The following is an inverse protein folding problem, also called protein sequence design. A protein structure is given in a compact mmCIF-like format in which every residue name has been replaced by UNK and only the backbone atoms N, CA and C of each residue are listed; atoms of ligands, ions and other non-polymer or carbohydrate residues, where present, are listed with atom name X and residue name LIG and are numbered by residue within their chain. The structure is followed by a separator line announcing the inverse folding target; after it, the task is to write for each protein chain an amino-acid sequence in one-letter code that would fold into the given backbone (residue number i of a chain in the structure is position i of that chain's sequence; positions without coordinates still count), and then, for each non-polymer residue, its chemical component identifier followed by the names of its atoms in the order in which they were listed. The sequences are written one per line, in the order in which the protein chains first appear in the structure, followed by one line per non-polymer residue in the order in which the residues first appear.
data_IF_564061963046
#
_entry.id   IF_564061963046
#
_cell.length_a   1.000
_cell.length_b   1.000
_cell.length_c   1.000
_cell.angle_alpha   90.00
_cell.angle_beta   90.00
_cell.angle_gamma   90.00
#
_symmetry.space_group_name_H-M   'P 1'
#
loop_
_entity.id
_entity.type
_entity.pdbx_description
1 polymer ?
#
# COMPACT_ATOMS: atom_id res chain seq x y z
N UNK A 1 24.90 -10.25 -39.55
CA UNK A 1 23.88 -10.28 -38.62
C UNK A 1 23.73 -8.43 -38.01
N UNK A 2 22.91 -8.55 -38.56
CA UNK A 2 22.29 -7.14 -38.64
C UNK A 2 22.10 -7.47 -37.12
N UNK A 3 22.34 -6.15 -36.06
CA UNK A 3 21.88 -5.96 -34.74
C UNK A 3 20.59 -5.48 -35.02
N UNK A 4 19.96 -6.80 -33.72
CA UNK A 4 18.74 -5.95 -33.28
C UNK A 4 18.30 -4.48 -32.77
N UNK A 5 18.01 -3.32 -33.25
CA UNK A 5 18.21 -2.23 -32.64
C UNK A 5 17.08 -2.53 -31.16
N UNK A 6 17.60 -2.91 -30.25
CA UNK A 6 16.31 -3.10 -29.14
C UNK A 6 15.86 -1.46 -28.88
N UNK A 7 14.51 -1.50 -28.81
CA UNK A 7 13.91 -0.61 -28.34
C UNK A 7 14.46 0.29 -26.95
N UNK A 8 14.72 1.78 -27.30
CA UNK A 8 15.25 2.41 -26.55
C UNK A 8 14.45 2.20 -25.24
N UNK A 9 15.22 2.16 -23.98
CA UNK A 9 14.57 1.99 -23.14
C UNK A 9 14.15 3.24 -22.10
N UNK A 10 12.72 4.07 -21.83
CA UNK A 10 12.00 5.35 -21.68
C UNK A 10 12.57 5.81 -20.67
N UNK A 11 12.93 6.83 -20.14
CA UNK A 11 13.21 7.81 -18.76
C UNK A 11 12.34 8.54 -18.91
N UNK A 12 11.06 8.55 -17.55
CA UNK A 12 10.32 9.43 -17.37
C UNK A 12 10.36 10.22 -15.88
N UNK A 13 10.07 11.17 -15.46
CA UNK A 13 10.36 12.14 -14.73
C UNK A 13 9.37 12.43 -13.68
N UNK A 14 9.11 11.87 -12.78
CA UNK A 14 7.76 12.13 -12.29
C UNK A 14 7.73 12.86 -10.80
N UNK A 15 7.07 14.04 -10.73
CA UNK A 15 7.07 15.20 -9.88
C UNK A 15 5.79 15.68 -9.00
N UNK A 16 5.89 14.97 -8.11
CA UNK A 16 4.57 14.72 -6.99
C UNK A 16 5.09 15.08 -5.68
N UNK A 17 4.14 15.59 -5.09
CA UNK A 17 4.42 16.12 -3.27
C UNK A 17 4.04 15.06 -2.75
N UNK A 18 3.08 14.44 -3.00
CA UNK A 18 2.54 13.39 -2.43
C UNK A 18 3.04 11.77 -2.34
N UNK A 19 3.64 11.10 -1.68
CA UNK A 19 4.18 9.97 -1.28
C UNK A 19 2.99 8.75 -1.98
N UNK A 20 2.04 9.25 -1.97
CA UNK A 20 0.92 8.45 -2.16
C UNK A 20 0.53 8.54 -3.89
N UNK A 21 0.61 9.33 -4.03
CA UNK A 21 0.50 10.20 -5.87
C UNK A 21 1.55 9.15 -6.20
N UNK A 22 2.69 9.59 -5.64
CA UNK A 22 3.98 9.26 -6.68
C UNK A 22 4.15 7.85 -6.55
N UNK A 23 3.40 7.13 -5.68
CA UNK A 23 3.44 5.87 -5.85
C UNK A 23 2.61 5.06 -6.97
N UNK A 24 1.56 5.52 -6.99
CA UNK A 24 0.63 5.58 -7.47
C UNK A 24 0.67 5.48 -9.05
N UNK A 25 1.51 6.19 -9.42
CA UNK A 25 1.94 6.80 -10.67
C UNK A 25 2.85 5.88 -11.12
N UNK A 26 4.05 5.50 -10.49
CA UNK A 26 4.96 4.90 -10.20
C UNK A 26 4.54 2.85 -10.77
N UNK A 27 3.71 2.97 -10.37
CA UNK A 27 2.88 1.48 -10.28
C UNK A 27 2.16 1.68 -11.64
N UNK A 28 1.35 2.42 -12.31
CA UNK A 28 0.71 2.87 -13.20
C UNK A 28 1.31 2.98 -14.57
N UNK A 29 2.19 3.23 -14.54
CA UNK A 29 4.19 3.93 -15.83
C UNK A 29 4.38 2.42 -15.92
N UNK A 30 5.12 1.34 -14.69
CA UNK A 30 6.00 0.42 -14.45
C UNK A 30 4.90 -0.95 -15.01
N UNK A 31 2.85 -0.69 -14.69
CA UNK A 31 2.14 -1.54 -15.68
C UNK A 31 2.32 -1.57 -16.93
N UNK A 32 2.35 -0.25 -17.45
CA UNK A 32 2.43 -0.15 -19.11
C UNK A 32 3.95 -0.43 -19.57
N UNK A 33 4.74 0.05 -18.98
CA UNK A 33 6.24 -0.25 -19.63
C UNK A 33 6.96 0.03 -18.04
N UNK A 34 7.13 -2.08 -18.52
CA UNK A 34 7.97 -2.21 -16.71
C UNK A 34 9.43 -2.08 -17.09
N UNK A 35 10.20 -1.99 -17.72
CA UNK A 35 11.64 -1.66 -18.18
C UNK A 35 11.75 -0.34 -17.99
N UNK A 36 10.76 0.83 -18.02
CA UNK A 36 10.83 2.12 -17.99
C UNK A 36 11.88 2.57 -16.90
N UNK A 37 12.92 3.59 -17.11
CA UNK A 37 13.47 4.08 -15.93
C UNK A 37 12.99 5.62 -15.36
N UNK A 38 12.60 5.38 -14.18
CA UNK A 38 11.59 6.56 -13.29
C UNK A 38 12.68 7.10 -12.41
N UNK A 39 12.70 8.42 -12.69
CA UNK A 39 13.49 9.61 -11.64
C UNK A 39 12.18 10.15 -10.95
N UNK A 40 12.23 10.03 -9.93
CA UNK A 40 11.11 10.45 -9.15
C UNK A 40 11.82 11.58 -7.62
N UNK A 41 11.11 12.74 -7.74
CA UNK A 41 11.25 13.77 -6.99
C UNK A 41 9.89 14.69 -5.97
N UNK A 42 10.12 15.04 -5.05
CA UNK A 42 8.97 15.87 -4.08
C UNK A 42 9.02 17.40 -4.59
N UNK A 43 9.55 18.05 -5.58
CA UNK A 43 9.76 19.50 -5.63
C UNK A 43 10.13 19.90 -6.92
N UNK A 44 9.45 21.06 -7.39
CA UNK A 44 9.78 21.54 -8.70
C UNK A 44 10.94 21.81 -8.79
N UNK A 45 11.96 22.26 -7.94
CA UNK A 45 13.12 22.53 -8.06
C UNK A 45 14.12 21.61 -8.18
N UNK A 46 14.13 20.19 -8.19
CA UNK A 46 14.86 19.13 -7.52
C UNK A 46 14.52 18.56 -9.29
N UNK A 47 12.93 18.92 -9.54
CA UNK A 47 12.72 18.40 -11.10
C UNK A 47 13.49 18.93 -12.03
N UNK A 48 13.93 20.40 -11.94
CA UNK A 48 14.30 21.39 -12.42
C UNK A 48 15.84 21.20 -12.95
N UNK A 49 16.75 20.56 -11.82
CA UNK A 49 17.63 19.99 -11.61
C UNK A 49 17.70 18.77 -12.52
N UNK A 50 17.03 17.52 -12.07
CA UNK A 50 16.69 16.63 -12.53
C UNK A 50 17.03 16.26 -14.12
N UNK A 51 15.81 17.81 -14.93
CA UNK A 51 16.12 18.11 -16.56
C UNK A 51 17.32 18.46 -16.94
N UNK A 52 18.15 19.15 -16.40
CA UNK A 52 19.29 19.67 -16.23
C UNK A 52 20.24 18.77 -16.81
N UNK A 53 20.07 17.85 -16.16
CA UNK A 53 21.86 16.29 -15.96
C UNK A 53 20.90 15.62 -16.81
N UNK A 54 20.11 15.66 -16.80
CA UNK A 54 19.23 13.84 -17.59
C UNK A 54 18.40 14.30 -18.91
N UNK A 55 18.31 13.25 -19.94
CA UNK A 55 17.18 13.55 -20.68
C UNK A 55 16.31 12.74 -20.68
N UNK A 56 15.07 12.70 -20.96
CA UNK A 56 13.73 12.63 -20.71
C UNK A 56 13.00 12.08 -21.97
N UNK A 57 12.14 11.14 -21.82
CA UNK A 57 11.20 10.61 -23.18
C UNK A 57 9.54 11.47 -22.38
N UNK A 58 9.35 11.48 -21.17
CA UNK A 58 8.16 11.78 -21.03
C UNK A 58 8.68 12.71 -19.22
N UNK A 59 7.94 13.72 -18.78
CA UNK A 59 7.48 14.24 -17.71
C UNK A 59 6.09 14.03 -17.25
N UNK A 60 5.65 14.00 -16.12
CA UNK A 60 4.58 13.44 -15.12
C UNK A 60 4.76 14.90 -13.70
N UNK A 61 4.00 15.62 -14.02
CA UNK A 61 4.14 16.70 -12.62
C UNK A 61 2.64 17.37 -12.24
N UNK A 62 2.86 17.32 -11.00
CA UNK A 62 1.47 17.93 -10.58
C UNK A 62 1.87 19.05 -10.17
N UNK A 63 0.54 20.14 -10.72
CA UNK A 63 0.67 21.79 -10.60
C UNK A 63 1.08 22.22 -9.49
N UNK A 64 0.58 21.73 -8.32
CA UNK A 64 0.80 22.20 -6.68
C UNK A 64 2.40 21.41 -6.36
N UNK A 65 3.01 22.05 -6.68
CA UNK A 65 4.62 21.59 -6.16
C UNK A 65 4.84 22.19 -5.67
N UNK A 66 6.20 21.97 -4.43
CA UNK A 66 6.74 23.32 -3.52
C UNK A 66 7.67 23.87 -4.38
N UNK A 67 8.49 24.67 -4.00
CA UNK A 67 9.40 25.70 -4.78
C UNK A 67 8.69 26.05 -6.43
N UNK A 68 9.34 25.40 -7.40
CA UNK A 68 8.89 25.55 -8.61
C UNK A 68 7.42 24.89 -8.82
N UNK A 69 6.11 25.78 -9.28
CA UNK A 69 5.03 25.05 -9.24
C UNK A 69 4.87 24.21 -10.96
N UNK A 70 3.68 23.31 -11.11
CA UNK A 70 4.35 22.10 -12.25
C UNK A 70 3.99 22.84 -13.80
N UNK A 71 3.50 24.27 -13.61
CA UNK A 71 3.00 25.01 -14.79
C UNK A 71 4.40 25.77 -15.16
N UNK A 72 5.29 26.40 -14.15
CA UNK A 72 6.39 26.84 -14.25
C UNK A 72 7.19 25.71 -15.10
N UNK A 73 7.57 24.45 -14.45
CA UNK A 73 8.41 23.67 -14.40
C UNK A 73 8.29 23.79 -16.07
N UNK A 74 6.63 23.29 -16.79
CA UNK A 74 6.23 23.32 -17.93
C UNK A 74 6.83 24.43 -18.83
N UNK A 75 6.81 25.21 -18.53
CA UNK A 75 6.88 26.58 -19.00
C UNK A 75 9.08 26.77 -19.67
N UNK A 76 9.27 25.99 -18.04
CA UNK A 76 11.00 26.27 -18.26
C UNK A 76 11.31 24.98 -19.30
N UNK A 77 10.65 23.55 -19.44
CA UNK A 77 10.82 22.81 -20.47
C UNK A 77 11.02 23.14 -21.85
N UNK A 78 9.07 23.86 -22.15
CA UNK A 78 9.25 24.45 -23.42
C UNK A 78 10.11 25.90 -24.17
N UNK A 79 10.83 26.20 -22.89
CA UNK A 79 11.93 27.48 -23.59
C UNK A 79 13.22 26.58 -23.87
N UNK A 80 13.36 25.48 -23.59
CA UNK A 80 14.47 24.24 -24.25
C UNK A 80 14.65 24.25 -25.54
N UNK A 81 13.30 24.23 -26.70
CA UNK A 81 13.41 24.41 -27.54
C UNK A 81 13.30 23.13 -28.43
N UNK A 82 13.32 21.80 -27.53
CA UNK A 82 14.18 20.95 -27.74
C UNK A 82 13.06 20.06 -28.95
N UNK A 83 13.37 19.62 -30.12
CA UNK A 83 12.66 18.59 -30.79
C UNK A 83 13.27 17.04 -31.58
N UNK A 84 12.45 16.22 -31.05
CA UNK A 84 10.97 15.92 -31.15
C UNK A 84 10.78 17.30 -29.32
N UNK A 85 9.55 17.81 -29.50
CA UNK A 85 8.88 18.52 -28.34
C UNK A 85 8.79 17.39 -27.21
N UNK A 86 9.30 17.72 -26.23
CA UNK A 86 9.19 16.60 -24.84
C UNK A 86 8.03 16.23 -23.99
N UNK A 87 7.30 15.39 -24.13
CA UNK A 87 5.93 15.31 -23.93
C UNK A 87 5.72 15.45 -22.11
N UNK A 88 4.96 15.87 -21.81
CA UNK A 88 4.61 17.12 -20.62
C UNK A 88 3.29 16.27 -19.97
N UNK A 89 2.34 15.52 -19.16
CA UNK A 89 1.50 15.45 -18.64
C UNK A 89 1.65 16.24 -17.49
N UNK A 90 0.82 17.55 -17.21
CA UNK A 90 0.51 18.18 -16.02
C UNK A 90 -1.09 17.26 -15.77
N UNK A 91 -0.73 17.34 -14.22
CA UNK A 91 -1.92 17.06 -12.98
C UNK A 91 -2.29 18.05 -12.25
N UNK A 92 -3.85 18.11 -12.25
CA UNK A 92 -3.80 19.49 -11.14
C UNK A 92 -5.74 18.78 -10.40
N UNK A 93 -5.37 19.41 -9.11
CA UNK A 93 -6.69 19.77 -8.50
C UNK A 93 -7.78 20.52 -8.80
N UNK A 94 -7.25 21.23 -9.51
CA UNK A 94 -7.94 22.43 -10.82
C UNK A 94 -8.74 21.97 -11.87
N UNK A 95 -9.71 21.76 -11.77
CA UNK A 95 -10.76 21.65 -13.06
C UNK A 95 -11.32 23.09 -13.62
N UNK A 96 -11.27 24.46 -12.77
CA UNK A 96 -11.49 25.50 -13.30
C UNK A 96 -10.90 26.25 -15.08
N UNK A 97 -12.18 26.34 -15.40
CA UNK A 97 -11.51 26.79 -17.16
C UNK A 97 -10.65 28.28 -16.89
N UNK A 98 -10.38 29.04 -16.29
CA UNK A 98 -9.68 29.75 -16.01
C UNK A 98 -7.50 28.96 -15.79
N UNK A 99 -7.50 28.00 -15.11
CA UNK A 99 -6.55 27.21 -15.16
C UNK A 99 -6.45 26.12 -15.84
N UNK A 100 -7.09 25.64 -16.83
CA UNK A 100 -6.59 25.38 -18.25
C UNK A 100 -6.52 26.26 -18.91
N UNK A 101 -7.05 27.44 -19.69
CA UNK A 101 -6.51 28.64 -19.77
C UNK A 101 -5.46 28.88 -19.45
N UNK A 102 -4.95 29.05 -18.51
CA UNK A 102 -3.64 29.43 -18.00
C UNK A 102 -2.79 28.03 -18.79
N UNK A 103 -2.53 27.07 -18.74
CA UNK A 103 -1.72 25.91 -18.91
C UNK A 103 -1.71 25.94 -20.40
N UNK A 104 -2.95 26.02 -21.52
CA UNK A 104 -3.04 25.71 -23.20
C UNK A 104 -1.46 26.69 -23.60
N UNK A 105 -1.27 27.50 -23.66
CA UNK A 105 -0.49 28.35 -24.07
C UNK A 105 0.82 28.04 -24.07
N UNK A 106 0.97 26.87 -23.16
CA UNK A 106 2.38 25.91 -23.21
C UNK A 106 2.32 24.74 -23.65
N UNK A 107 1.19 24.63 -24.05
CA UNK A 107 0.87 22.95 -25.02
C UNK A 107 1.80 21.80 -24.18
N UNK A 108 0.92 21.44 -22.95
CA UNK A 108 1.21 20.10 -22.07
C UNK A 108 0.69 19.29 -23.13
N UNK A 109 0.85 17.97 -23.33
CA UNK A 109 0.98 16.42 -24.03
C UNK A 109 -0.83 16.33 -23.33
N UNK A 110 -1.13 16.49 -22.03
CA UNK A 110 -2.27 16.15 -21.62
C UNK A 110 -2.41 17.24 -20.28
N UNK A 111 -3.47 17.66 -20.19
CA UNK A 111 -4.03 18.41 -18.14
C UNK A 111 -4.97 17.42 -18.06
N UNK A 112 -4.53 16.75 -17.15
CA UNK A 112 -5.45 15.56 -16.06
C UNK A 112 -5.72 16.15 -14.86
N UNK A 113 -6.97 16.27 -14.51
CA UNK A 113 -7.50 16.34 -13.44
C UNK A 113 -7.54 15.28 -12.21
N UNK A 114 -7.23 15.44 -11.36
CA UNK A 114 -7.19 14.76 -9.69
C UNK A 114 -9.04 14.99 -9.20
N UNK A 115 -9.45 13.98 -8.81
CA UNK A 115 -8.72 12.63 -8.58
C UNK A 115 -8.21 11.74 -10.49
N UNK A 116 -7.60 11.55 -10.56
CA UNK A 116 -7.23 10.68 -11.64
C UNK A 116 -8.24 9.59 -12.79
N UNK A 117 -8.34 9.82 -13.50
CA UNK A 117 -9.27 8.90 -14.30
C UNK A 117 -8.28 7.77 -14.80
N UNK A 118 -7.76 6.54 -13.69
CA UNK A 118 -6.59 5.72 -14.12
C UNK A 118 -6.68 4.98 -15.79
N UNK A 119 -7.91 4.69 -15.67
CA UNK A 119 -8.35 4.16 -17.40
C UNK A 119 -7.65 5.14 -18.13
N UNK A 120 -8.02 6.07 -18.53
CA UNK A 120 -7.52 7.46 -19.20
C UNK A 120 -6.56 7.71 -19.77
N UNK A 121 -5.32 7.65 -18.01
CA UNK A 121 -4.03 7.67 -17.82
C UNK A 121 -2.71 6.47 -18.41
N UNK A 122 -3.08 5.23 -17.85
CA UNK A 122 -2.99 4.02 -19.05
C UNK A 122 -3.00 3.99 -20.61
N UNK A 123 -3.95 4.69 -21.09
CA UNK A 123 -4.16 4.66 -22.03
C UNK A 123 -3.06 5.65 -22.65
N UNK A 124 -3.15 6.63 -22.47
CA UNK A 124 -2.07 7.94 -22.54
C UNK A 124 -0.80 7.10 -22.64
N UNK A 125 -0.71 7.10 -21.25
CA UNK A 125 1.06 6.05 -21.19
C UNK A 125 1.26 5.39 -22.29
N UNK A 126 0.46 3.99 -22.53
CA UNK A 126 0.40 3.37 -23.67
C UNK A 126 0.79 4.21 -24.83
N UNK A 127 -0.07 4.96 -25.54
CA UNK A 127 0.12 6.32 -26.20
C UNK A 127 1.56 6.62 -26.27
N UNK A 128 2.01 6.67 -25.24
CA UNK A 128 3.21 8.03 -25.56
C UNK A 128 4.59 7.13 -25.42
N UNK A 129 4.73 5.51 -25.04
CA UNK A 129 5.57 5.00 -24.22
C UNK A 129 6.05 3.41 -25.21
N UNK A 130 4.89 3.12 -26.07
CA UNK A 130 5.00 1.95 -26.34
C UNK A 130 4.65 2.26 -28.01
N UNK A 131 5.38 1.89 -28.79
CA UNK A 131 5.27 1.69 -30.60
C UNK A 131 4.15 0.85 -30.81
N UNK A 132 3.56 0.77 -32.17
CA UNK A 132 2.12 -0.39 -32.49
C UNK A 132 2.89 -1.80 -32.63
N UNK A 133 2.54 -2.63 -31.59
CA UNK A 133 2.83 -4.23 -32.05
C UNK A 133 4.17 -4.39 -30.83
N UNK A 134 4.65 -3.31 -30.11
CA UNK A 134 5.74 -3.72 -29.36
C UNK A 134 5.83 -3.99 -28.00
N UNK A 135 6.47 -5.76 -28.02
CA UNK A 135 6.18 -6.27 -26.61
C UNK A 135 7.51 -5.91 -25.70
N UNK A 136 7.31 -5.45 -24.89
CA UNK A 136 8.04 -5.20 -23.36
C UNK A 136 8.05 -6.08 -23.10
N UNK A 137 9.69 -6.13 -22.84
CA UNK A 137 10.36 -7.87 -21.64
C UNK A 137 10.65 -7.21 -20.46
N UNK A 138 9.76 -7.96 -19.28
CA UNK A 138 10.28 -7.42 -18.25
C UNK A 138 11.37 -8.35 -17.37
N UNK A 139 12.97 -7.68 -17.20
CA UNK A 139 13.79 -8.64 -16.92
C UNK A 139 13.39 -8.44 -15.51
N UNK A 140 13.44 -10.14 -14.96
CA UNK A 140 13.51 -10.35 -13.56
C UNK A 140 14.41 -10.13 -12.85
N UNK A 141 14.71 -9.57 -11.90
CA UNK A 141 15.59 -9.10 -11.14
C UNK A 141 16.44 -10.41 -10.46
N UNK A 142 17.36 -10.27 -10.83
CA UNK A 142 18.90 -11.96 -10.38
C UNK A 142 19.11 -10.87 -9.64
N UNK A 143 19.14 -12.63 -8.83
CA UNK A 143 20.35 -12.57 -7.45
C UNK A 143 22.02 -12.36 -7.87
N UNK A 144 22.54 -11.22 -6.98
CA UNK A 144 23.91 -11.38 -6.69
C UNK A 144 24.47 -12.35 -6.59
N UNK A 145 25.64 -12.60 -7.42
CA UNK A 145 26.72 -13.92 -6.56
C UNK A 145 26.75 -14.02 -4.99
N UNK A 146 26.30 -14.93 -4.40
CA UNK A 146 26.88 -15.42 -3.29
C UNK A 146 25.16 -14.61 -2.45
N UNK A 147 24.41 -14.21 -3.30
CA UNK A 147 23.16 -13.77 -2.56
C UNK A 147 22.54 -15.30 -1.35
N UNK A 148 22.09 -15.02 -0.10
CA UNK A 148 21.97 -15.96 0.78
C UNK A 148 20.40 -14.88 0.90
N UNK A 149 19.44 -16.31 1.04
CA UNK A 149 17.76 -15.96 1.36
C UNK A 149 17.90 -14.85 3.03
N UNK A 150 18.50 -14.92 4.01
CA UNK A 150 18.79 -14.76 4.94
C UNK A 150 19.33 -12.51 4.83
N UNK A 151 20.18 -12.82 3.66
CA UNK A 151 20.70 -11.90 3.52
C UNK A 151 19.96 -10.91 2.55
N UNK A 152 19.30 -11.33 1.74
CA UNK A 152 18.13 -10.90 0.80
C UNK A 152 17.19 -10.53 1.46
N UNK A 153 16.17 -11.43 2.62
CA UNK A 153 15.34 -10.54 3.46
C UNK A 153 15.78 -9.52 4.49
N UNK A 154 16.98 -9.24 4.97
CA UNK A 154 17.45 -8.26 5.39
C UNK A 154 17.84 -7.08 4.85
N UNK A 155 18.29 -7.00 3.39
CA UNK A 155 18.30 -5.75 2.87
C UNK A 155 16.97 -5.54 2.08
N UNK A 156 15.74 -6.61 1.83
CA UNK A 156 14.54 -5.92 1.32
C UNK A 156 13.47 -5.53 2.53
N UNK A 157 13.85 -5.70 3.66
CA UNK A 157 13.06 -5.03 5.10
C UNK A 157 12.94 -3.77 4.77
N UNK A 158 14.11 -2.82 4.42
CA UNK A 158 13.71 -1.62 4.57
C UNK A 158 13.20 -0.84 2.99
N UNK A 159 12.98 -1.58 1.87
CA UNK A 159 12.28 -2.10 0.95
C UNK A 159 11.03 -2.30 0.62
N UNK A 160 10.41 -3.28 1.65
CA UNK A 160 9.12 -4.00 1.38
C UNK A 160 8.05 -2.95 0.99
N UNK A 161 7.52 -3.41 -0.33
CA UNK A 161 6.63 -2.37 -0.68
C UNK A 161 4.83 -2.50 -0.45
N UNK A 162 4.68 -3.82 0.95
CA UNK A 162 3.57 -3.95 1.50
C UNK A 162 3.58 -5.58 1.46
N UNK A 163 1.77 -6.02 1.78
CA UNK A 163 1.44 -7.43 1.58
C UNK A 163 0.62 -7.55 0.62
N UNK A 164 0.79 -8.91 0.06
CA UNK A 164 -0.51 -9.00 -1.06
C UNK A 164 -1.60 -8.88 -0.45
N UNK A 165 -2.40 -8.71 -1.79
CA UNK A 165 -3.89 -8.17 -1.52
C UNK A 165 -4.44 -9.36 -1.32
N UNK A 166 -5.70 -9.02 -0.64
CA UNK A 166 -6.58 -10.44 -0.57
C UNK A 166 -7.96 -10.19 -0.96
N UNK A 167 -8.51 -8.93 -1.70
CA UNK A 167 -9.11 -8.44 -1.75
C UNK A 167 -9.67 -8.65 -3.15
N UNK A 168 -10.77 -8.86 -4.09
CA UNK A 168 -10.79 -8.93 -5.07
C UNK A 168 -11.23 -7.10 -5.73
N UNK A 169 -9.85 -6.48 -5.76
CA UNK A 169 -10.20 -4.62 -5.85
C UNK A 169 -11.12 -4.53 -7.00
N UNK A 170 -11.21 -5.48 -8.72
CA UNK A 170 -11.72 -4.99 -9.53
C UNK A 170 -13.44 -5.29 -9.44
N UNK A 171 -13.36 -6.60 -8.55
CA UNK A 171 -14.53 -7.04 -7.90
C UNK A 171 -15.42 -6.09 -7.13
N UNK A 172 -14.89 -5.83 -6.34
CA UNK A 172 -15.05 -4.89 -5.38
C UNK A 172 -15.10 -3.50 -5.83
N UNK A 173 -14.39 -3.04 -6.42
CA UNK A 173 -14.54 -1.46 -7.05
C UNK A 173 -16.21 -1.24 -7.80
N UNK A 174 -16.38 -2.26 -8.54
CA UNK A 174 -17.17 -2.44 -9.37
C UNK A 174 -18.82 -2.69 -8.61
N UNK A 175 -19.14 -3.49 -7.54
CA UNK A 175 -19.62 -3.51 -6.56
C UNK A 175 -20.28 -2.55 -6.30
N UNK A 176 -19.22 -1.60 -5.61
CA UNK A 176 -19.24 -0.22 -4.89
C UNK A 176 -19.81 0.70 -5.74
N UNK A 177 -19.28 1.03 -7.08
CA UNK A 177 -20.10 1.73 -8.26
C UNK A 177 -21.56 1.39 -8.25
N UNK A 178 -22.34 3.28 -8.63
CA UNK A 178 -23.47 2.76 -8.78
C UNK A 178 -23.98 4.25 -9.25
N UNK A 179 -25.36 4.33 -9.98
CA UNK A 179 -25.32 5.69 -11.51
C UNK A 179 -24.98 6.79 -10.49
N UNK A 180 -24.24 7.07 -9.32
CA UNK A 180 -24.21 8.35 -8.54
C UNK A 180 -22.78 8.46 -8.65
N UNK A 181 -22.09 7.44 -8.36
CA UNK A 181 -20.47 7.37 -8.19
C UNK A 181 -20.06 6.41 -7.13
N UNK A 182 -19.25 6.37 -7.06
CA UNK A 182 -18.71 5.28 -5.70
C UNK A 182 -19.28 5.34 -4.47
N UNK A 183 -19.85 4.23 -3.92
CA UNK A 183 -20.19 4.42 -2.75
C UNK A 183 -19.28 4.15 -1.68
N UNK A 184 -18.51 4.68 -0.84
CA UNK A 184 -18.00 4.49 0.26
C UNK A 184 -18.14 3.10 1.37
N UNK A 185 -19.55 2.92 1.81
CA UNK A 185 -19.98 2.43 2.63
C UNK A 185 -20.14 0.98 1.94
N UNK A 186 -20.33 0.79 0.87
CA UNK A 186 -20.36 -0.63 0.14
C UNK A 186 -18.61 -0.60 -0.35
N UNK A 187 -18.03 0.34 -0.22
CA UNK A 187 -16.63 -0.42 -0.80
C UNK A 187 -15.98 -0.37 0.54
N UNK A 188 -16.18 0.21 1.57
CA UNK A 188 -15.67 -0.05 3.06
C UNK A 188 -15.48 -1.47 3.02
N UNK A 189 -17.18 -1.83 3.29
CA UNK A 189 -17.59 -2.95 3.31
C UNK A 189 -17.13 -4.62 2.48
N UNK A 190 -16.50 -4.28 1.34
CA UNK A 190 -15.84 -4.90 0.19
C UNK A 190 -14.66 -4.79 0.37
N UNK A 191 -13.75 -3.88 0.92
CA UNK A 191 -12.42 -4.18 1.52
C UNK A 191 -11.91 -4.25 2.97
N UNK A 192 -13.08 -4.43 3.51
CA UNK A 192 -12.39 -3.86 4.94
C UNK A 192 -11.80 -4.78 5.13
N UNK A 193 -11.92 -6.11 5.01
CA UNK A 193 -10.57 -7.80 5.66
C UNK A 193 -9.68 -7.84 5.04
N UNK A 194 -9.65 -6.56 4.12
CA UNK A 194 -7.57 -6.43 3.32
C UNK A 194 -7.19 -6.02 4.54
N UNK A 195 -5.92 -6.35 4.95
CA UNK A 195 -4.82 -5.67 5.78
C UNK A 195 -4.19 -4.79 5.16
N UNK A 196 -3.54 -4.74 3.96
CA UNK A 196 -3.10 -4.11 2.93
C UNK A 196 -3.65 -2.74 2.51
N UNK A 197 -5.05 -3.06 1.94
CA UNK A 197 -6.08 -1.98 1.43
C UNK A 197 -6.10 -0.78 2.75
N UNK A 198 -6.41 -1.77 4.06
CA UNK A 198 -6.52 -0.84 5.21
C UNK A 198 -6.05 0.08 5.84
N UNK A 199 -4.32 -0.63 5.62
CA UNK A 199 -3.14 -0.01 5.97
C UNK A 199 -2.69 1.32 4.92
N UNK A 200 -2.53 0.90 3.91
CA UNK A 200 -2.36 2.19 2.56
C UNK A 200 -3.43 3.06 2.71
N UNK A 201 -4.80 2.98 3.04
CA UNK A 201 -5.80 3.92 3.23
C UNK A 201 -5.68 4.63 4.51
N UNK A 202 -5.67 4.00 5.46
CA UNK A 202 -5.09 4.45 7.22
C UNK A 202 -3.86 5.43 6.47
N UNK A 203 -2.60 5.29 6.36
CA UNK A 203 -2.03 5.94 5.85
C UNK A 203 -1.59 6.76 5.20
N UNK A 204 -2.37 6.69 3.99
CA UNK A 204 -2.64 7.89 3.21
C UNK A 204 -4.01 9.04 3.64
N UNK A 205 -4.40 8.88 4.48
CA UNK A 205 -5.45 9.98 5.31
C UNK A 205 -4.38 10.49 5.78
N UNK A 206 -3.32 10.23 6.42
CA UNK A 206 -2.72 11.08 7.64
C UNK A 206 -1.16 11.32 7.28
N UNK A 207 -1.19 11.45 6.05
CA UNK A 207 -0.28 12.18 4.83
C UNK A 207 -0.21 13.76 4.98
N UNK A 208 0.85 14.34 4.86
CA UNK A 208 1.41 15.49 5.36
C UNK A 208 0.48 16.10 4.56
N UNK A 209 0.06 16.08 3.18
CA UNK A 209 -1.40 16.75 1.99
C UNK A 209 -2.47 16.71 2.63
N UNK A 210 -2.61 15.79 3.59
CA UNK A 210 -4.39 15.27 3.89
C UNK A 210 -4.49 15.65 5.66
N UNK A 211 -3.67 16.29 6.19
CA UNK A 211 -3.49 15.89 7.64
C UNK A 211 -3.89 17.20 8.26
N UNK A 212 -5.07 17.40 8.49
CA UNK A 212 -6.69 18.13 8.95
C UNK A 212 -7.03 17.50 10.24
N UNK A 213 -6.41 18.03 11.55
CA UNK A 213 -7.16 17.75 12.65
C UNK A 213 -6.42 16.45 13.23
N UNK A 214 -7.48 15.33 13.89
CA UNK A 214 -6.91 14.35 14.37
C UNK A 214 -6.54 13.23 13.88
N UNK A 215 -5.77 12.01 14.22
CA UNK A 215 -5.10 11.42 13.71
C UNK A 215 -5.99 10.05 13.17
N UNK A 216 -6.32 9.49 11.98
CA UNK A 216 -7.27 8.57 11.20
C UNK A 216 -6.93 7.09 11.55
N UNK A 217 -7.41 6.79 12.32
CA UNK A 217 -7.18 5.09 12.91
C UNK A 217 -7.62 4.39 12.80
N UNK A 218 -8.92 4.64 11.78
CA UNK A 218 -10.01 3.35 11.42
C UNK A 218 -9.90 3.70 9.55
N UNK A 219 -10.54 2.64 9.08
CA UNK A 219 -10.84 2.31 7.71
C UNK A 219 -11.65 3.29 7.30
N UNK A 220 -13.03 3.49 7.98
CA UNK A 220 -14.21 3.97 7.98
C UNK A 220 -14.27 5.66 7.55
N UNK A 221 -12.90 6.26 8.73
CA UNK A 221 -12.41 7.61 8.91
C UNK A 221 -11.38 7.67 7.65
N UNK A 222 -10.80 7.12 7.35
CA UNK A 222 -9.77 6.92 5.76
C UNK A 222 -10.58 7.22 4.60
N UNK A 223 -11.73 6.91 4.62
CA UNK A 223 -12.26 7.10 3.18
C UNK A 223 -12.76 8.59 3.48
N UNK A 224 -13.79 8.73 4.40
CA UNK A 224 -14.53 9.85 4.60
C UNK A 224 -13.27 10.87 4.41
N UNK A 225 -11.86 10.60 4.82
CA UNK A 225 -11.15 12.06 4.98
C UNK A 225 -10.59 11.93 3.32
N UNK A 226 -10.45 10.58 2.89
CA UNK A 226 -9.67 11.06 1.55
C UNK A 226 -10.55 11.80 0.49
N UNK A 227 -12.15 10.98 0.26
CA UNK A 227 -13.22 10.81 -0.47
C UNK A 227 -12.99 9.86 -1.44
N UNK A 228 -14.25 9.49 -2.16
CA UNK A 228 -14.42 8.30 -3.06
C UNK A 228 -13.05 8.49 -4.40
N UNK A 229 -12.91 9.35 -4.88
CA UNK A 229 -11.99 9.26 -6.02
C UNK A 229 -10.41 8.89 -5.97
N UNK A 230 -10.29 9.93 -4.78
CA UNK A 230 -8.99 9.44 -3.94
C UNK A 230 -8.74 7.84 -3.36
N UNK A 231 -9.38 7.66 -2.33
CA UNK A 231 -10.05 6.14 -2.36
C UNK A 231 -9.57 4.92 -3.49
N UNK A 232 -10.60 5.34 -4.16
CA UNK A 232 -10.81 4.52 -5.64
C UNK A 232 -9.45 4.10 -6.15
N UNK A 233 -8.66 5.00 -6.51
CA UNK A 233 -6.98 5.52 -7.23
C UNK A 233 -6.40 4.65 -6.44
N UNK A 234 -6.38 4.89 -4.92
CA UNK A 234 -5.25 4.23 -4.24
C UNK A 234 -5.27 2.90 -3.75
N UNK A 235 -6.42 2.14 -3.94
CA UNK A 235 -7.27 0.64 -4.23
C UNK A 235 -6.73 0.52 -5.52
N UNK A 236 -6.97 1.01 -6.73
CA UNK A 236 -6.46 0.29 -8.32
C UNK A 236 -5.38 0.12 -7.84
N UNK A 237 -4.30 1.04 -7.68
CA UNK A 237 -3.03 1.39 -8.20
C UNK A 237 -2.29 0.07 -7.12
N UNK A 238 -2.80 -0.55 -6.28
CA UNK A 238 -2.33 -1.36 -5.28
C UNK A 238 -2.56 -2.68 -5.72
N UNK A 239 -3.75 -3.07 -7.00
CA UNK A 239 -3.95 -4.07 -7.68
C UNK A 239 -3.08 -4.16 -8.71
N UNK A 240 -2.12 -3.15 -9.20
CA UNK A 240 -1.46 -3.20 -9.81
C UNK A 240 0.05 -3.26 -9.66
N UNK A 241 0.70 -3.38 -8.52
CA UNK A 241 1.87 -4.07 -7.98
C UNK A 241 2.21 -5.34 -8.26
N UNK A 242 3.65 -5.54 -8.53
CA UNK A 242 4.05 -6.61 -8.72
C UNK A 242 3.44 -8.01 -7.59
N UNK A 243 4.11 -7.43 -6.27
CA UNK A 243 3.42 -7.78 -5.35
C UNK A 243 2.25 -8.64 -4.81
N UNK A 244 1.07 -7.73 -5.61
CA UNK A 244 -0.53 -7.60 -5.36
C UNK A 244 -0.89 -8.78 -5.26
N UNK A 245 -0.49 -10.11 -5.80
CA UNK A 245 -0.69 -11.53 -6.02
C UNK A 245 0.11 -12.34 -5.33
N UNK A 246 0.15 -13.38 -4.93
CA UNK A 246 0.97 -14.26 -4.33
C UNK A 246 0.64 -15.77 -5.69
N UNK A 247 1.74 -16.03 -6.36
CA UNK A 247 1.22 -16.81 -7.56
C UNK A 247 1.81 -18.41 -7.22
N UNK A 248 3.48 -18.34 -6.23
CA UNK A 248 3.52 -19.42 -5.62
C UNK A 248 2.34 -19.71 -4.70
N UNK A 249 2.09 -21.43 -4.68
CA UNK A 249 0.61 -21.78 -4.08
C UNK A 249 1.09 -21.58 -2.46
N UNK A 250 1.81 -22.38 -1.93
CA UNK A 250 2.37 -22.94 -0.80
C UNK A 250 2.43 -21.60 0.26
N UNK A 251 3.16 -20.47 -0.32
CA UNK A 251 3.16 -19.43 0.10
C UNK A 251 1.74 -18.30 0.67
N UNK A 252 0.92 -18.69 -0.78
CA UNK A 252 -0.45 -18.45 -1.00
C UNK A 252 -1.20 -19.44 0.37
N UNK A 253 -1.06 -20.46 0.84
CA UNK A 253 -1.47 -20.96 1.75
C UNK A 253 -1.07 -20.75 3.30
N UNK A 254 0.24 -20.22 3.33
CA UNK A 254 0.52 -19.57 4.79
C UNK A 254 0.08 -17.95 4.87
N UNK A 255 -0.46 -17.30 3.52
CA UNK A 255 -0.95 -16.10 3.38
C UNK A 255 -2.57 -16.02 3.73
N UNK A 256 -3.29 -17.50 3.31
CA UNK A 256 -4.72 -17.61 4.02
C UNK A 256 -4.63 -17.63 5.46
N UNK A 257 -3.51 -18.61 6.13
CA UNK A 257 -3.39 -18.96 7.27
C UNK A 257 -3.31 -17.63 8.39
N UNK A 258 -2.13 -16.67 7.76
CA UNK A 258 -2.29 -15.48 8.52
C UNK A 258 -3.23 -14.49 8.30
N UNK A 259 -3.86 -14.47 7.32
CA UNK A 259 -5.09 -13.50 7.39
C UNK A 259 -6.19 -14.03 8.11
N UNK A 260 -6.50 -15.33 7.88
CA UNK A 260 -7.74 -15.65 8.89
C UNK A 260 -7.15 -15.26 10.44
N UNK A 261 -5.87 -15.68 10.53
CA UNK A 261 -5.70 -14.79 11.82
C UNK A 261 -5.52 -13.77 12.70
N UNK A 262 -5.43 -12.77 11.62
CA UNK A 262 -5.77 -11.45 11.49
C UNK A 262 -7.13 -11.25 11.47
N UNK A 263 -8.39 -12.13 10.78
CA UNK A 263 -9.74 -11.45 10.93
C UNK A 263 -10.20 -11.95 12.60
N UNK A 264 -10.01 -13.16 12.54
CA UNK A 264 -10.13 -13.75 14.12
C UNK A 264 -9.59 -12.81 15.46
N UNK A 265 -8.65 -12.42 15.37
CA UNK A 265 -7.89 -11.33 16.06
C UNK A 265 -8.65 -10.16 16.08
N UNK A 266 -9.02 -9.71 14.64
CA UNK A 266 -9.94 -8.20 14.71
C UNK A 266 -11.44 -8.53 15.25
N UNK A 267 -12.08 -9.75 15.04
CA UNK A 267 -13.94 -9.57 15.30
C UNK A 267 -13.42 -9.99 16.48
N UNK A 268 -12.98 -10.45 17.28
CA UNK A 268 -12.74 -10.80 18.74
C UNK A 268 -12.16 -9.63 19.39
N UNK A 269 -11.58 -8.96 19.11
CA UNK A 269 -11.00 -7.87 19.61
C UNK A 269 -11.99 -6.46 19.19
N UNK A 270 -13.01 -6.53 18.21
CA UNK A 270 -14.16 -5.55 18.35
C UNK A 270 -15.16 -5.99 19.10
N UNK A 271 -15.43 -7.32 19.29
CA UNK A 271 -16.49 -8.06 20.25
C UNK A 271 -16.13 -7.69 21.78
N UNK A 272 -14.66 -7.65 22.20
CA UNK A 272 -14.49 -7.60 23.22
C UNK A 272 -14.41 -6.18 23.32
N UNK A 273 -14.13 -4.93 22.75
CA UNK A 273 -14.26 -3.66 22.92
C UNK A 273 -15.38 -3.20 23.00
N UNK A 274 -16.37 -3.79 22.16
CA UNK A 274 -17.82 -3.68 22.55
C UNK A 274 -18.63 -3.90 24.02
N UNK A 275 -17.72 -4.92 24.16
CA UNK A 275 -18.68 -5.26 25.56
C UNK A 275 -17.81 -4.65 26.59
N UNK A 276 -16.64 -3.99 26.39
CA UNK A 276 -16.37 -3.03 27.27
C UNK A 276 -16.47 -1.49 27.36
N UNK A 277 -17.19 -1.45 26.56
CA UNK A 277 -17.46 0.39 26.44
C UNK A 277 -15.91 0.78 25.21
N UNK A 278 -15.61 0.04 24.83
CA UNK A 278 -14.19 0.81 24.04
C UNK A 278 -14.59 0.88 22.87
N UNK A 279 -13.52 1.98 21.57
CA UNK A 279 -13.31 1.51 20.65
C UNK A 279 -13.26 0.44 19.63
N UNK A 280 -14.15 0.05 18.99
CA UNK A 280 -14.49 -1.09 18.10
C UNK A 280 -13.63 -1.28 16.94
N UNK A 281 -13.73 -0.18 16.07
CA UNK A 281 -13.18 0.11 15.13
C UNK A 281 -11.57 0.08 14.72
N UNK A 282 -11.08 0.80 16.08
CA UNK A 282 -9.71 0.89 16.59
C UNK A 282 -9.12 -0.33 16.53
N UNK A 283 -9.74 -1.19 17.75
CA UNK A 283 -9.60 -2.57 18.06
C UNK A 283 -9.96 -3.42 16.95
N UNK A 284 -10.36 -3.77 15.43
CA UNK A 284 -10.84 -4.25 14.86
C UNK A 284 -9.45 -3.99 13.49
N UNK A 285 -8.94 -2.61 13.46
CA UNK A 285 -8.22 -2.47 12.68
C UNK A 285 -7.05 -3.05 13.00
N UNK A 286 -6.52 -2.52 13.97
CA UNK A 286 -5.07 -3.24 14.90
C UNK A 286 -5.38 -4.57 15.09
N UNK A 287 -6.40 -5.73 15.11
CA UNK A 287 -6.65 -6.87 14.87
C UNK A 287 -5.85 -7.02 13.64
N UNK A 288 -6.67 -6.68 12.95
CA UNK A 288 -6.29 -6.87 10.95
C UNK A 288 -5.15 -7.15 10.49
N UNK A 289 -4.36 -5.64 11.08
CA UNK A 289 -3.30 -5.11 11.02
C UNK A 289 -2.62 -6.10 11.29
N UNK A 290 -2.31 -6.59 12.11
CA UNK A 290 -1.28 -7.18 13.39
C UNK A 290 -0.29 -8.14 12.30
N UNK A 291 -0.52 -8.96 11.79
CA UNK A 291 0.54 -9.81 10.45
C UNK A 291 0.45 -9.22 8.87
N UNK A 292 0.15 -7.68 9.18
CA UNK A 292 0.81 -7.20 7.87
C UNK A 292 2.06 -7.88 7.43
N UNK A 293 3.11 -7.38 8.55
CA UNK A 293 4.68 -7.84 8.26
C UNK A 293 5.06 -9.28 7.87
N UNK A 294 4.08 -10.22 8.20
CA UNK A 294 4.23 -11.68 7.59
C UNK A 294 3.63 -11.73 6.56
N UNK A 295 2.18 -10.91 6.15
CA UNK A 295 2.29 -11.04 4.66
C UNK A 295 3.26 -10.76 3.72
N UNK A 296 3.55 -9.13 3.98
CA UNK A 296 4.72 -8.90 3.25
C UNK A 296 6.08 -9.16 3.17
N UNK A 297 6.44 -10.33 4.27
CA UNK A 297 7.66 -11.17 3.95
C UNK A 297 7.25 -12.65 2.87
N UNK A 298 5.86 -12.75 2.77
CA UNK A 298 5.52 -13.86 1.98
C UNK A 298 5.86 -13.04 0.33
N UNK A 299 5.33 -12.13 0.23
CA UNK A 299 5.87 -11.04 -1.02
C UNK A 299 7.17 -11.36 -1.17
N UNK A 300 7.82 -10.65 -1.00
CA UNK A 300 9.42 -10.81 -0.48
C UNK A 300 10.20 -12.62 -0.81
N UNK A 301 9.73 -13.78 -0.16
CA UNK A 301 9.95 -15.20 -0.36
C UNK A 301 9.49 -14.78 -1.90
N UNK A 302 8.04 -14.73 -2.24
CA UNK A 302 8.02 -14.76 -4.09
C UNK A 302 9.09 -14.36 -4.50
N UNK A 303 9.43 -12.64 -4.63
CA UNK A 303 10.37 -12.20 -4.95
C UNK A 303 11.94 -13.26 -5.28
N UNK A 304 12.17 -13.53 -4.08
CA UNK A 304 13.36 -14.14 -4.07
C UNK A 304 12.86 -15.22 -5.14
N UNK A 305 12.19 -16.01 -5.02
CA UNK A 305 12.15 -17.22 -6.14
C UNK A 305 12.29 -16.83 -7.68
N UNK A 306 11.26 -15.66 -7.66
CA UNK A 306 11.30 -14.98 -8.86
C UNK A 306 12.64 -14.63 -9.19
N UNK A 307 13.47 -14.41 -8.46
CA UNK A 307 14.90 -13.72 -9.32
C UNK A 307 15.77 -15.19 -8.97
N UNK A 308 15.53 -16.30 -8.64
CA UNK A 308 16.44 -17.53 -8.99
C UNK A 308 16.91 -17.90 -8.00
N UNK A 309 15.92 -17.71 -6.47
CA UNK A 309 16.82 -18.14 -5.75
C UNK A 309 16.40 -19.81 -5.27
N UNK A 310 16.84 -20.77 -4.42
CA UNK A 310 16.31 -21.78 -4.18
C UNK A 310 15.22 -21.36 -2.33
N UNK A 311 14.07 -22.29 -2.72
CA UNK A 311 13.19 -22.10 -1.42
C UNK A 311 12.56 -23.66 -1.10
N UNK A 312 12.77 -24.64 -1.09
CA UNK A 312 12.56 -25.46 -1.63
C UNK A 312 11.89 -26.68 -0.20
N UNK A 313 12.00 -26.00 1.24
CA UNK A 313 11.48 -26.79 2.32
C UNK A 313 10.64 -25.41 3.38
N UNK A 314 9.93 -25.78 3.35
CA UNK A 314 8.27 -25.47 4.01
C UNK A 314 9.08 -24.43 5.34
N UNK A 315 10.08 -25.62 6.02
CA UNK A 315 10.65 -24.81 7.29
C UNK A 315 11.18 -23.97 6.95
N UNK A 316 12.09 -23.40 6.08
CA UNK A 316 12.63 -22.60 5.84
C UNK A 316 11.52 -21.26 5.52
N UNK A 317 10.64 -21.30 5.26
CA UNK A 317 9.55 -20.50 4.91
C UNK A 317 8.89 -19.97 6.36
N UNK A 318 9.04 -20.95 7.35
CA UNK A 318 8.11 -20.77 9.05
C UNK A 318 9.31 -20.44 9.66
N UNK A 319 10.66 -20.81 9.61
CA UNK A 319 12.04 -20.04 10.50
C UNK A 319 11.96 -18.36 9.55
N UNK A 320 12.01 -18.10 8.55
CA UNK A 320 11.87 -16.86 7.98
C UNK A 320 10.49 -15.84 8.66
N UNK A 321 9.88 -16.89 8.44
CA UNK A 321 8.63 -15.75 9.19
C UNK A 321 8.65 -15.43 10.74
N UNK A 322 9.06 -16.51 11.68
CA UNK A 322 9.25 -16.24 13.01
C UNK A 322 10.30 -14.71 13.25
N UNK A 323 11.94 -15.31 12.33
CA UNK A 323 12.88 -14.12 12.40
C UNK A 323 12.30 -12.83 12.35
N UNK A 324 12.42 -12.63 10.89
CA UNK A 324 11.56 -11.27 9.79
C UNK A 324 9.81 -11.10 10.20
N UNK A 325 9.00 -11.57 10.39
CA UNK A 325 7.95 -11.11 10.15
C UNK A 325 7.44 -9.93 11.13
N UNK A 326 7.91 -9.85 12.61
CA UNK A 326 7.72 -8.84 13.51
C UNK A 326 8.32 -7.45 12.94
N UNK A 327 9.57 -7.75 12.36
CA UNK A 327 10.48 -6.68 11.68
C UNK A 327 9.66 -5.67 10.73
N UNK A 328 9.73 -6.91 9.86
CA UNK A 328 8.88 -6.18 8.51
C UNK A 328 7.54 -5.41 9.06
N UNK A 329 6.82 -5.77 9.62
CA UNK A 329 5.45 -4.98 10.06
C UNK A 329 6.11 -4.09 10.73
N UNK A 330 6.88 -4.15 11.67
CA UNK A 330 7.37 -2.89 12.24
C UNK A 330 8.09 -1.52 11.22
N UNK A 331 8.78 -2.10 10.60
CA UNK A 331 9.25 -1.26 9.33
C UNK A 331 8.22 -0.98 8.31
N UNK A 332 7.29 -1.34 7.77
CA UNK A 332 6.24 -0.58 7.30
C UNK A 332 5.53 -0.04 8.04
N UNK A 333 5.15 -0.16 9.56
CA UNK A 333 4.16 0.87 10.45
C UNK A 333 4.87 1.93 10.23
N UNK A 334 6.14 2.07 10.44
CA UNK A 334 7.05 3.22 10.80
C UNK A 334 7.17 3.89 9.12
N UNK A 335 7.54 3.00 8.58
CA UNK A 335 7.45 3.98 6.97
C UNK A 335 6.06 4.66 6.18
N UNK A 336 4.82 4.27 6.55
CA UNK A 336 3.89 4.63 6.26
C UNK A 336 3.35 5.49 7.19
N UNK A 337 3.94 5.31 8.49
CA UNK A 337 3.63 6.51 9.58
C UNK A 337 2.37 6.60 9.88
N UNK A 338 1.89 5.30 10.60
CA UNK A 338 0.50 4.75 10.91
C UNK A 338 0.87 5.29 12.38
N UNK A 339 -1.13 5.99 12.75
CA UNK A 339 -0.76 6.48 14.10
C UNK A 339 0.03 5.84 15.22
N UNK A 340 0.86 6.62 15.89
CA UNK A 340 1.37 5.98 17.08
C UNK A 340 0.49 4.93 18.24
N UNK A 341 -0.68 5.49 18.55
CA UNK A 341 -1.62 4.76 19.26
C UNK A 341 -2.14 3.71 18.72
N UNK A 342 -2.40 3.58 17.67
CA UNK A 342 -2.33 2.21 16.56
C UNK A 342 -1.52 1.46 16.40
N UNK A 343 0.12 1.75 16.29
CA UNK A 343 1.09 1.07 16.29
C UNK A 343 1.00 0.29 17.34
N UNK A 344 1.00 1.11 18.76
CA UNK A 344 1.03 0.48 20.52
C UNK A 344 -0.65 -0.43 20.19
N UNK A 345 -0.91 -0.49 19.71
CA UNK A 345 -2.47 -1.65 19.81
C UNK A 345 -2.17 -2.81 18.96
N UNK A 346 -1.54 -2.45 18.13
CA UNK A 346 -0.68 -3.60 17.11
C UNK A 346 0.48 -4.31 17.74
N UNK A 347 1.20 -3.99 18.48
CA UNK A 347 2.08 -4.34 19.32
C UNK A 347 2.02 -5.01 20.37
N UNK A 348 0.59 -4.55 21.19
CA UNK A 348 0.02 -5.03 22.51
C UNK A 348 -0.77 -6.73 22.25
N UNK A 349 -1.16 -6.76 20.48
CA UNK A 349 -0.76 -8.08 20.39
C UNK A 349 -0.17 -8.88 20.45
N UNK A 350 1.38 -8.99 20.23
CA UNK A 350 2.30 -10.16 20.54
C UNK A 350 2.59 -9.92 22.06
N UNK A 351 3.25 -8.42 22.52
CA UNK A 351 3.29 -8.50 24.10
C UNK A 351 2.96 -7.32 24.80
N UNK A 352 2.30 -7.59 26.32
CA UNK A 352 2.27 -6.58 26.89
C UNK A 352 3.98 -5.82 27.14
N UNK A 353 3.57 -4.57 27.08
CA UNK A 353 4.44 -3.63 27.63
C UNK A 353 4.98 -4.24 29.13
N UNK A 354 6.24 -3.35 29.76
CA UNK A 354 5.67 -2.79 31.13
C UNK A 354 5.53 -1.59 31.81
N UNK A 355 4.20 -2.07 32.69
CA UNK A 355 3.49 -0.99 32.92
C UNK A 355 2.05 -1.18 33.46
N UNK A 356 1.26 0.30 33.21
CA UNK A 356 0.17 0.32 32.86
C UNK A 356 -0.26 0.29 31.74
N UNK A 357 -0.92 -0.55 31.37
CA UNK A 357 -2.02 -1.38 30.41
C UNK A 357 -3.03 -0.47 30.05
N UNK A 358 -3.29 -0.04 28.68
CA UNK A 358 -4.68 0.34 28.57
C UNK A 358 -5.29 -0.77 28.26
N UNK A 359 -6.82 -0.05 28.43
CA UNK A 359 -7.79 -1.33 28.10
C UNK A 359 -7.94 -1.53 27.03
N UNK A 360 -7.99 -0.96 25.98
CA UNK A 360 -7.48 -1.84 24.80
C UNK A 360 -6.15 -2.63 24.19
N UNK A 361 -5.47 -2.12 24.84
CA UNK A 361 -4.19 -2.95 24.71
C UNK A 361 -4.37 -4.59 25.45
N UNK A 362 -5.07 -4.18 26.91
CA UNK A 362 -4.97 -6.02 27.11
C UNK A 362 -6.35 -6.41 26.03
N UNK A 363 -7.00 -5.81 25.65
CA UNK A 363 -8.38 -6.44 24.80
C UNK A 363 -7.48 -7.01 23.38
N UNK A 364 -6.73 -6.28 22.71
CA UNK A 364 -5.43 -6.91 21.82
C UNK A 364 -4.94 -7.93 22.19
N UNK A 365 -4.66 -8.23 23.22
CA UNK A 365 -3.46 -9.24 23.46
C UNK A 365 -4.46 -10.50 24.09
N UNK A 366 -5.63 -10.36 24.81
CA UNK A 366 -6.89 -11.46 24.84
C UNK A 366 -7.25 -11.99 23.47
N UNK A 367 -7.16 -10.81 22.59
CA UNK A 367 -8.08 -11.80 21.31
C UNK A 367 -6.95 -12.36 20.62
N UNK A 368 -5.62 -11.81 20.52
CA UNK A 368 -4.68 -12.78 19.88
C UNK A 368 -4.68 -14.09 20.28
N UNK A 369 -4.41 -13.92 21.54
CA UNK A 369 -4.35 -14.88 22.49
C UNK A 369 -5.70 -15.88 22.21
N UNK A 370 -6.95 -15.83 22.37
CA UNK A 370 -8.20 -16.35 21.79
C UNK A 370 -8.33 -17.02 20.50
N UNK A 371 -7.44 -16.14 19.52
CA UNK A 371 -7.40 -16.65 17.75
C UNK A 371 -6.07 -17.49 18.00
N UNK A 372 -5.47 -17.21 18.42
CA UNK A 372 -4.61 -18.59 18.70
C UNK A 372 -4.50 -20.16 19.23
N UNK A 373 -5.88 -20.25 19.71
CA UNK A 373 -6.52 -21.42 20.64
C UNK A 373 -6.93 -22.55 19.34
N UNK A 374 -6.78 -23.82 19.42
CA UNK A 374 -7.11 -24.48 18.71
C UNK A 374 -8.15 -24.72 18.80
N UNK A 375 -9.91 -25.50 18.16
CA UNK A 375 -10.85 -25.37 18.73
C UNK A 375 -10.92 -26.44 19.82
N UNK A 376 -10.09 -27.59 19.82
CA UNK A 376 -10.28 -28.24 20.99
C UNK A 376 -9.72 -28.06 22.25
N UNK A 377 -8.43 -26.80 22.47
CA UNK A 377 -8.17 -26.17 23.63
C UNK A 377 -9.05 -25.88 24.20
N UNK A 378 -8.63 -26.36 25.73
CA UNK A 378 -9.83 -25.39 26.83
C UNK A 378 -9.38 -23.89 26.77
N UNK A 379 -10.59 -23.32 27.30
CA UNK A 379 -10.69 -21.84 27.32
C UNK A 379 -10.57 -21.49 29.14
N UNK A 380 -10.06 -22.72 29.76
CA UNK A 380 -9.89 -22.00 31.15
C UNK A 380 -8.94 -21.24 31.57
N UNK A 381 -7.39 -21.69 31.16
CA UNK A 381 -6.01 -21.08 31.12
C UNK A 381 -6.75 -20.01 30.93
N UNK A 382 -6.70 -19.50 29.46
CA UNK A 382 -7.47 -18.41 28.76
C UNK A 382 -8.00 -17.87 29.85
N UNK A 383 -9.20 -18.03 31.00
CA UNK A 383 -10.21 -17.20 31.48
C UNK A 383 -8.97 -16.57 32.56
N UNK A 384 -7.92 -17.60 33.05
CA UNK A 384 -7.10 -17.69 34.15
C UNK A 384 -6.01 -16.56 33.64
N UNK A 385 -5.98 -16.21 32.72
CA UNK A 385 -4.86 -15.68 32.30
C UNK A 385 -4.81 -14.15 33.15
N UNK A 386 -3.57 -13.46 33.08
CA UNK A 386 -3.47 -12.04 33.84
C UNK A 386 -4.45 -11.16 32.85
N UNK A 387 -4.29 -11.46 32.07
CA UNK A 387 -5.03 -10.26 30.92
C UNK A 387 -6.73 -10.33 31.05
N UNK A 388 -7.05 -11.26 31.00
CA UNK A 388 -8.67 -11.33 30.76
C UNK A 388 -9.36 -11.35 32.78
N UNK A 389 -8.25 -11.80 33.49
CA UNK A 389 -8.40 -10.73 35.24
C UNK A 389 -8.54 -9.38 34.96
N UNK A 390 -7.42 -8.89 34.64
CA UNK A 390 -7.31 -7.33 34.49
C UNK A 390 -8.95 -7.00 33.63
N UNK A 391 -9.68 -7.46 33.07
CA UNK A 391 -10.34 -7.11 32.08
C UNK A 391 -11.69 -7.58 32.68
N UNK A 392 -11.72 -8.45 33.51
CA UNK A 392 -12.75 -9.29 34.42
C UNK A 392 -13.76 -10.27 33.79
N UNK A 393 -12.80 -10.74 32.24
CA UNK A 393 -13.64 -11.72 31.32
C UNK A 393 -13.05 -12.70 31.90
N UNK A 394 -14.61 -14.03 31.98
CA UNK A 394 -14.86 -14.98 32.51
C UNK A 394 -14.90 -15.65 31.30
N UNK A 395 -15.17 -17.51 31.84
CA UNK A 395 -15.01 -18.50 30.91
C UNK A 395 -16.32 -18.12 29.92
N UNK A 396 -17.41 -17.63 30.67
CA UNK A 396 -18.79 -17.54 29.95
C UNK A 396 -18.94 -16.54 29.03
N UNK A 397 -17.90 -15.78 28.95
CA UNK A 397 -17.96 -14.91 28.04
C UNK A 397 -17.08 -14.96 26.87
N UNK A 398 -15.60 -15.67 27.23
CA UNK A 398 -14.98 -16.21 26.17
C UNK A 398 -15.51 -17.79 25.23
N UNK A 399 -16.37 -18.14 25.88
CA UNK A 399 -17.26 -19.25 25.34
C UNK A 399 -18.28 -18.84 24.25
N UNK A 400 -18.75 -17.58 24.43
CA UNK A 400 -19.61 -17.22 23.58
C UNK A 400 -18.82 -16.41 22.48
N UNK A 401 -17.77 -15.48 22.67
CA UNK A 401 -16.79 -15.02 21.39
C UNK A 401 -16.80 -16.24 20.96
N UNK A 402 -16.12 -17.27 21.54
CA UNK A 402 -15.41 -18.73 20.31
C UNK A 402 -16.82 -19.30 19.75
N UNK A 403 -17.85 -18.80 20.09
CA UNK A 403 -19.25 -19.33 19.53
C UNK A 403 -19.63 -18.20 17.96
N UNK A 404 -19.30 -17.42 17.96
CA UNK A 404 -19.72 -16.20 17.43
C UNK A 404 -19.06 -16.51 15.92
#
# INVERSE_FOLDING_TARGET
MTAVDLPAVPRVLIAEADPWSRDLLKQVLLSVRCDARLDVCADGQEALQLLAENPYDLVIADWELPGVDGLGLLRSVRQRKRNPVLPFILMSTRNDSASVREALPLAPTAYLTKPLNMEGLTQRLQDLLLDAGQEVSCEVPTLAPGMTLWTFLERRRELADGAPLLADVQLAVKRSLNPNGLDLKLLEEEVRTDPQITAVLIAAANSAAQHHGSAVQTLAQALQRLGSGQSMNLILGLALKRSARLSDPALGDYAERYWELSLHTAEYGRTLARLLDLDQERCYCAGLLHRLGDLALLSCLQEWKQAGGALDDMEEVGDALAQFGAAYGSALRTRWRLPLELRELIASVYQLGGGVYSREALVMNLSAQLARLQPSEGLEELANSKTARLLKIGLPELTRLRKS
#
